data_IF_927937357742
#
_entry.id   IF_927937357742
#
_cell.length_a   1.000
_cell.length_b   1.000
_cell.length_c   1.000
_cell.angle_alpha   90.00
_cell.angle_beta   90.00
_cell.angle_gamma   90.00
#
_symmetry.space_group_name_H-M   'P 1'
#
loop_
_entity.id
_entity.type
_entity.pdbx_description
1 polymer ?
#
# COMPACT_ATOMS: atom_id res chain seq x y z
N UNK A 1 -6.19 27.69 -51.80
CA UNK A 1 -5.34 27.24 -50.66
C UNK A 1 -5.93 26.64 -49.79
N UNK A 2 -5.61 25.19 -49.48
CA UNK A 2 -5.74 24.49 -47.86
C UNK A 2 -4.86 23.78 -47.49
N UNK A 3 -4.30 24.02 -46.76
CA UNK A 3 -2.73 23.31 -46.23
C UNK A 3 -3.64 22.40 -45.01
N UNK A 4 -3.16 20.50 -45.78
CA UNK A 4 -3.21 19.94 -44.67
C UNK A 4 -1.86 19.59 -43.65
N UNK A 5 -2.13 20.05 -42.42
CA UNK A 5 -1.23 19.52 -41.70
C UNK A 5 -1.37 18.06 -41.12
N UNK A 6 0.19 17.67 -41.51
CA UNK A 6 0.03 15.61 -41.31
C UNK A 6 -0.10 15.55 -39.59
N UNK A 7 -0.75 14.73 -39.54
CA UNK A 7 -1.14 14.08 -37.43
C UNK A 7 0.01 13.38 -37.14
N UNK A 8 0.88 14.00 -35.95
CA UNK A 8 1.05 13.21 -35.16
C UNK A 8 0.79 11.51 -34.78
N UNK A 9 1.65 10.78 -35.23
CA UNK A 9 1.53 9.63 -34.48
C UNK A 9 0.76 8.92 -33.10
N UNK A 10 0.36 8.87 -32.11
CA UNK A 10 -0.11 8.66 -31.24
C UNK A 10 1.30 8.33 -30.65
N UNK A 11 1.70 8.31 -29.62
CA UNK A 11 2.97 7.80 -28.26
C UNK A 11 2.48 6.67 -27.88
N UNK A 12 3.13 5.96 -27.70
CA UNK A 12 2.18 4.64 -27.15
C UNK A 12 2.72 4.34 -25.92
N UNK A 13 1.70 5.14 -25.34
CA UNK A 13 1.15 5.12 -23.41
C UNK A 13 0.54 4.53 -23.49
N UNK A 14 0.92 2.80 -23.15
CA UNK A 14 -0.28 2.04 -22.76
C UNK A 14 1.10 0.89 -21.86
N UNK A 15 0.55 0.41 -20.48
CA UNK A 15 1.64 -0.38 -20.12
C UNK A 15 1.07 -1.66 -20.97
N UNK A 16 1.05 -2.08 -21.96
CA UNK A 16 1.12 -3.61 -22.48
C UNK A 16 1.32 -4.33 -21.23
N UNK A 17 0.30 -4.61 -21.08
CA UNK A 17 0.48 -6.00 -19.86
C UNK A 17 0.58 -7.01 -20.43
N UNK A 18 1.86 -7.15 -20.73
CA UNK A 18 2.33 -8.56 -21.60
C UNK A 18 1.64 -9.58 -21.23
N UNK A 19 0.98 -10.47 -21.37
CA UNK A 19 0.10 -11.56 -21.01
C UNK A 19 1.47 -12.83 -20.67
N UNK A 20 2.18 -12.55 -20.04
CA UNK A 20 3.27 -13.61 -19.15
C UNK A 20 2.61 -15.10 -18.89
N UNK A 21 2.50 -16.12 -19.99
CA UNK A 21 2.46 -17.68 -19.53
C UNK A 21 3.71 -18.21 -19.08
N UNK A 22 3.44 -18.52 -17.59
CA UNK A 22 4.20 -19.45 -17.42
C UNK A 22 4.28 -20.72 -16.48
N UNK A 23 5.21 -21.67 -16.64
CA UNK A 23 5.10 -23.07 -16.26
C UNK A 23 4.80 -22.67 -14.75
N UNK A 24 4.69 -23.24 -13.60
CA UNK A 24 4.14 -23.31 -12.66
C UNK A 24 5.65 -23.50 -11.53
N UNK A 25 6.84 -23.65 -11.99
CA UNK A 25 7.88 -23.58 -11.55
C UNK A 25 8.38 -22.59 -11.89
N UNK A 26 8.14 -21.83 -13.02
CA UNK A 26 8.60 -19.79 -13.01
C UNK A 26 8.02 -19.17 -12.36
N UNK A 27 6.54 -19.60 -12.40
CA UNK A 27 5.39 -18.49 -11.70
C UNK A 27 5.56 -18.70 -9.99
N UNK A 28 6.46 -19.89 -9.58
CA UNK A 28 6.35 -20.12 -8.09
C UNK A 28 7.84 -19.49 -7.44
N UNK A 29 9.06 -19.19 -9.00
CA UNK A 29 10.09 -18.54 -8.57
C UNK A 29 9.55 -16.84 -8.50
N UNK A 30 9.06 -16.58 -8.94
CA UNK A 30 8.11 -15.07 -9.13
C UNK A 30 8.02 -14.64 -7.39
N UNK A 31 7.58 -15.52 -6.36
CA UNK A 31 7.05 -15.43 -4.93
C UNK A 31 7.93 -16.41 -4.24
N UNK A 32 9.12 -16.65 -4.85
CA UNK A 32 10.06 -17.59 -3.73
C UNK A 32 9.48 -18.61 -3.19
N UNK A 33 8.44 -18.93 -3.85
CA UNK A 33 8.15 -20.54 -3.57
C UNK A 33 8.23 -21.52 -4.11
N UNK A 34 8.66 -22.99 -4.36
CA UNK A 34 8.28 -24.06 -4.89
C UNK A 34 7.18 -24.16 -5.78
N UNK A 35 7.82 -25.13 -6.49
CA UNK A 35 6.64 -25.35 -7.83
C UNK A 35 4.97 -26.36 -6.97
N UNK A 36 5.80 -27.14 -6.21
CA UNK A 36 4.38 -27.35 -5.44
C UNK A 36 3.61 -26.78 -4.04
N UNK A 37 4.66 -25.64 -3.74
CA UNK A 37 3.98 -25.01 -2.77
C UNK A 37 2.91 -23.77 -3.68
N UNK A 38 3.02 -23.15 -4.92
CA UNK A 38 2.58 -22.33 -5.59
C UNK A 38 1.15 -23.21 -6.08
N UNK A 39 1.52 -24.68 -6.89
CA UNK A 39 0.26 -25.62 -6.80
C UNK A 39 -0.61 -25.81 -5.68
N UNK A 40 -0.27 -26.14 -4.60
CA UNK A 40 -1.27 -26.11 -3.84
C UNK A 40 -1.88 -24.63 -3.36
N UNK A 41 -1.60 -23.65 -3.52
CA UNK A 41 -2.39 -22.36 -3.75
C UNK A 41 -3.10 -22.20 -4.33
N UNK A 42 -2.95 -22.78 -5.87
CA UNK A 42 -3.73 -22.87 -7.18
C UNK A 42 -4.79 -23.83 -6.77
N UNK A 43 -4.54 -24.49 -5.99
CA UNK A 43 -5.51 -25.82 -5.65
C UNK A 43 -6.43 -25.33 -4.54
N UNK A 44 -6.02 -24.18 -3.75
CA UNK A 44 -6.94 -23.82 -2.90
C UNK A 44 -7.69 -22.96 -3.36
N UNK A 45 -7.37 -22.04 -4.60
CA UNK A 45 -8.42 -21.21 -5.15
C UNK A 45 -9.08 -22.07 -6.07
N UNK A 46 -8.65 -23.23 -6.01
CA UNK A 46 -10.13 -24.19 -7.16
C UNK A 46 -9.52 -24.01 -8.31
N UNK A 47 -8.40 -23.75 -8.92
CA UNK A 47 -7.69 -23.46 -9.91
C UNK A 47 -7.79 -25.08 -11.10
N UNK A 48 -6.86 -25.62 -9.91
CA UNK A 48 -6.18 -26.97 -10.19
C UNK A 48 -6.71 -28.31 -9.36
N UNK A 49 -7.38 -29.29 -10.11
CA UNK A 49 -6.94 -30.76 -9.22
C UNK A 49 -6.25 -31.49 -9.01
N UNK A 50 -6.56 -32.53 -7.97
CA UNK A 50 -5.65 -33.60 -7.46
C UNK A 50 -4.47 -34.00 -8.48
N UNK A 51 -4.88 -34.41 -9.65
CA UNK A 51 -3.91 -34.89 -10.66
C UNK A 51 -2.88 -33.53 -11.21
N UNK A 52 -3.18 -32.36 -10.07
CA UNK A 52 -2.35 -31.05 -10.89
C UNK A 52 -2.73 -30.49 -12.23
N UNK A 53 -3.63 -30.80 -12.55
CA UNK A 53 -4.67 -30.00 -13.91
C UNK A 53 -5.05 -29.03 -13.73
N UNK A 54 -5.17 -28.32 -14.71
CA UNK A 54 -6.31 -26.77 -14.30
C UNK A 54 -7.45 -27.45 -14.21
N UNK A 55 -8.62 -27.13 -14.03
CA UNK A 55 -10.08 -27.26 -13.89
C UNK A 55 -10.58 -26.39 -15.10
N UNK A 56 -11.66 -26.69 -15.81
CA UNK A 56 -12.10 -25.94 -16.98
C UNK A 56 -12.15 -24.68 -16.71
N UNK A 57 -13.00 -24.20 -15.56
CA UNK A 57 -13.06 -22.74 -15.26
C UNK A 57 -11.65 -21.71 -15.11
N UNK A 58 -10.61 -22.43 -14.68
CA UNK A 58 -9.42 -22.26 -14.84
C UNK A 58 -8.96 -21.55 -16.18
N UNK A 59 -9.83 -21.98 -17.20
CA UNK A 59 -9.03 -22.40 -18.61
C UNK A 59 -9.83 -21.31 -19.18
N UNK A 60 -11.51 -21.03 -18.91
CA UNK A 60 -11.95 -20.37 -19.45
C UNK A 60 -12.13 -18.94 -19.05
N UNK A 61 -11.82 -18.78 -17.92
CA UNK A 61 -11.33 -17.74 -17.33
C UNK A 61 -10.00 -17.03 -17.33
N UNK A 62 -9.10 -17.58 -18.02
CA UNK A 62 -7.98 -17.33 -18.41
C UNK A 62 -6.55 -17.32 -17.61
N UNK A 63 -7.07 -18.21 -16.79
CA UNK A 63 -6.18 -18.46 -15.59
C UNK A 63 -4.83 -19.87 -16.03
N UNK A 64 -4.89 -20.45 -16.46
CA UNK A 64 -4.66 -21.26 -17.27
C UNK A 64 -4.95 -21.87 -18.82
N UNK A 65 -3.48 -22.05 -19.46
CA UNK A 65 -3.30 -22.10 -20.90
C UNK A 65 -3.10 -23.89 -20.78
N UNK A 66 -3.60 -24.63 -21.66
CA UNK A 66 -3.50 -26.34 -22.29
C UNK A 66 -3.03 -26.67 -23.35
N UNK A 67 -1.71 -26.86 -23.57
CA UNK A 67 -0.94 -26.57 -25.14
C UNK A 67 -1.65 -28.18 -25.70
N UNK A 68 -2.12 -27.62 -27.08
CA UNK A 68 -2.20 -28.86 -27.63
C UNK A 68 -1.83 -30.39 -28.24
N UNK A 69 -0.62 -29.90 -27.52
CA UNK A 69 0.80 -30.91 -28.16
C UNK A 69 0.91 -32.21 -27.27
N UNK A 70 1.12 -33.51 -28.64
CA UNK A 70 0.62 -34.76 -27.47
C UNK A 70 1.46 -35.31 -26.30
N UNK A 71 2.46 -34.42 -25.97
CA UNK A 71 3.05 -34.73 -24.40
C UNK A 71 2.23 -33.88 -23.24
N UNK A 72 1.26 -33.46 -23.07
CA UNK A 72 0.26 -32.92 -22.53
C UNK A 72 0.11 -32.64 -21.16
N UNK A 73 1.06 -33.59 -20.64
CA UNK A 73 1.38 -33.79 -18.95
C UNK A 73 2.30 -32.36 -17.90
N UNK A 74 3.46 -32.15 -19.41
CA UNK A 74 4.36 -30.91 -19.06
C UNK A 74 3.74 -29.67 -19.64
N UNK A 75 2.65 -29.62 -20.25
CA UNK A 75 2.39 -28.33 -20.94
C UNK A 75 1.48 -27.11 -20.36
N UNK A 76 1.22 -27.20 -19.23
CA UNK A 76 0.25 -26.37 -18.65
C UNK A 76 0.77 -24.56 -18.37
N UNK A 77 0.48 -23.95 -18.88
CA UNK A 77 1.00 -22.43 -18.70
C UNK A 77 0.09 -21.71 -17.69
N UNK A 78 0.51 -20.77 -16.60
CA UNK A 78 -0.29 -19.81 -16.32
C UNK A 78 -0.15 -18.69 -16.48
N UNK A 79 -1.22 -17.61 -16.04
CA UNK A 79 -1.18 -16.67 -16.33
C UNK A 79 -0.29 -15.72 -14.98
N UNK A 80 0.53 -15.08 -15.50
CA UNK A 80 1.25 -14.63 -14.18
C UNK A 80 0.08 -13.18 -13.73
N UNK A 81 -0.40 -12.45 -14.38
CA UNK A 81 -1.19 -11.75 -13.89
C UNK A 81 -2.65 -12.02 -13.35
N UNK A 82 -3.44 -13.10 -13.71
CA UNK A 82 -4.23 -13.55 -12.94
C UNK A 82 -3.68 -14.56 -11.25
N UNK A 83 -2.77 -15.04 -11.94
CA UNK A 83 -2.74 -16.00 -10.32
C UNK A 83 -1.55 -15.05 -9.71
N UNK A 84 -1.05 -14.06 -9.97
CA UNK A 84 -0.57 -13.30 -9.32
C UNK A 84 -1.26 -12.66 -8.38
N UNK A 85 -2.50 -12.28 -8.47
CA UNK A 85 -3.66 -11.79 -7.83
C UNK A 85 -3.76 -12.70 -6.63
N UNK A 86 -4.56 -13.91 -6.82
CA UNK A 86 -4.69 -14.90 -6.08
C UNK A 86 -3.85 -15.01 -5.12
N UNK A 87 -2.67 -15.51 -5.67
CA UNK A 87 -1.08 -15.38 -4.90
C UNK A 87 -1.12 -14.46 -3.51
N UNK A 88 -1.25 -13.22 -3.96
CA UNK A 88 -1.42 -11.82 -2.86
C UNK A 88 -2.79 -11.99 -2.25
N UNK A 89 -3.35 -12.71 -2.90
CA UNK A 89 -4.90 -12.64 -1.59
C UNK A 89 -4.46 -13.90 -0.62
N UNK A 90 -3.73 -14.84 -1.16
CA UNK A 90 -3.48 -15.98 0.13
C UNK A 90 -1.68 -15.10 0.55
N UNK A 91 -1.41 -14.32 0.93
CA UNK A 91 -0.88 -13.56 1.21
C UNK A 91 0.84 -13.51 1.03
N UNK A 92 0.62 -14.13 -0.28
CA UNK A 92 2.34 -14.22 -1.16
C UNK A 92 2.54 -12.66 -1.97
N UNK A 93 3.31 -12.39 -1.19
CA UNK A 93 4.67 -10.96 -1.87
C UNK A 93 5.22 -11.72 -3.22
N UNK A 94 5.39 -11.21 -4.28
CA UNK A 94 6.21 -11.30 -5.29
C UNK A 94 8.17 -11.13 -4.88
N UNK A 95 8.65 -11.80 -5.06
CA UNK A 95 10.53 -11.57 -4.90
C UNK A 95 11.00 -9.78 -4.71
N UNK A 96 10.58 -9.61 -6.37
CA UNK A 96 10.85 -8.33 -6.46
C UNK A 96 10.12 -7.17 -5.54
N UNK A 97 8.98 -7.23 -5.13
CA UNK A 97 8.25 -6.40 -4.50
C UNK A 97 8.46 -6.11 -2.62
N UNK A 98 9.32 -7.88 -2.24
CA UNK A 98 10.10 -8.48 -0.76
C UNK A 98 11.08 -7.25 -1.30
N UNK A 99 11.54 -7.33 -2.05
CA UNK A 99 13.44 -6.79 -2.51
C UNK A 99 12.93 -5.03 -2.63
N UNK A 100 11.99 -4.61 -3.36
CA UNK A 100 12.11 -3.22 -3.10
C UNK A 100 11.51 -2.69 -1.88
N UNK A 101 10.57 -3.44 -0.87
CA UNK A 101 10.55 -3.35 0.67
C UNK A 101 12.00 -3.07 1.18
N UNK A 102 12.64 -4.39 1.27
CA UNK A 102 14.02 -4.08 2.10
C UNK A 102 14.77 -3.18 1.56
N UNK A 103 14.92 -2.97 0.28
CA UNK A 103 15.82 -1.09 -0.23
C UNK A 103 15.34 -0.08 0.68
N UNK A 104 13.85 -0.15 0.40
CA UNK A 104 13.00 1.17 0.71
C UNK A 104 13.62 1.50 2.21
N UNK A 105 12.87 0.00 3.14
CA UNK A 105 13.82 0.09 4.46
C UNK A 105 15.00 0.59 4.94
N UNK A 106 15.98 0.25 4.40
CA UNK A 106 17.30 0.26 4.14
C UNK A 106 17.49 1.89 4.20
N UNK A 107 16.71 2.46 2.44
CA UNK A 107 17.62 3.90 2.76
C UNK A 107 16.71 4.75 3.73
N UNK A 108 15.56 4.30 4.03
CA UNK A 108 15.12 5.83 5.36
C UNK A 108 15.38 4.70 6.38
N UNK A 109 16.18 3.97 6.78
CA UNK A 109 16.55 3.95 7.78
C UNK A 109 18.30 4.42 8.13
N UNK A 110 18.45 4.51 6.64
CA UNK A 110 20.11 5.46 6.41
C UNK A 110 19.64 7.19 6.38
N UNK A 111 18.52 6.97 5.94
CA UNK A 111 18.55 8.56 5.95
C UNK A 111 18.45 9.22 7.25
N UNK A 112 17.28 8.38 8.35
CA UNK A 112 16.66 8.63 9.77
C UNK A 112 18.73 8.37 10.82
N UNK A 113 19.31 7.86 10.37
CA UNK A 113 20.91 7.88 10.89
C UNK A 113 21.28 8.69 10.57
N UNK A 114 21.30 9.20 9.11
CA UNK A 114 22.69 9.98 8.47
C UNK A 114 22.42 10.71 8.63
N UNK A 115 23.49 11.93 8.23
CA UNK A 115 23.82 13.12 8.82
C UNK A 115 22.69 14.36 8.62
N UNK A 116 22.82 15.25 9.36
CA UNK A 116 21.97 16.84 8.69
C UNK A 116 22.49 17.22 7.52
N UNK A 117 22.74 17.29 6.91
CA UNK A 117 23.20 17.42 5.53
C UNK A 117 22.51 16.54 4.17
N UNK A 118 21.35 16.13 4.60
CA UNK A 118 20.57 15.54 4.18
C UNK A 118 18.94 16.66 3.70
N UNK A 119 18.96 16.96 2.69
CA UNK A 119 17.68 18.35 2.46
C UNK A 119 16.18 17.70 3.13
N UNK A 120 16.40 16.23 2.74
CA UNK A 120 15.04 15.41 2.90
C UNK A 120 14.86 14.48 3.92
N UNK A 121 13.80 14.44 4.44
CA UNK A 121 13.45 13.72 5.59
C UNK A 121 13.23 12.75 4.83
N UNK A 122 13.00 11.20 5.87
CA UNK A 122 12.70 9.96 5.60
C UNK A 122 11.02 10.19 4.79
N UNK A 123 10.52 10.72 5.36
CA UNK A 123 8.72 11.13 5.24
C UNK A 123 8.52 11.75 3.73
N UNK A 124 9.04 12.69 3.89
CA UNK A 124 9.67 13.33 2.43
C UNK A 124 10.12 12.96 0.94
N UNK A 125 11.02 11.88 1.68
CA UNK A 125 11.31 10.77 0.15
C UNK A 125 10.65 9.87 0.11
N UNK A 126 9.60 9.30 1.03
CA UNK A 126 8.58 8.37 0.70
C UNK A 126 7.19 8.92 0.31
N UNK A 127 7.12 10.31 0.57
CA UNK A 127 6.04 11.15 -0.95
C UNK A 127 5.94 11.55 -1.75
N UNK A 128 8.05 11.60 -2.25
CA UNK A 128 8.13 12.06 -3.72
C UNK A 128 7.94 10.11 -4.34
N UNK A 129 8.57 9.50 -3.58
CA UNK A 129 9.45 8.39 -4.71
C UNK A 129 8.92 7.57 -4.70
N UNK A 130 8.36 6.80 -3.40
CA UNK A 130 8.26 5.19 -2.55
C UNK A 130 6.92 5.14 -3.50
N UNK A 131 6.63 3.81 -3.93
CA UNK A 131 5.24 3.78 -4.52
C UNK A 131 4.23 3.41 -3.76
N UNK A 132 3.41 3.98 -3.62
CA UNK A 132 2.02 3.70 -2.66
C UNK A 132 1.77 2.47 -2.18
N UNK A 133 1.80 1.54 -2.96
CA UNK A 133 1.21 0.15 -2.70
C UNK A 133 2.42 -0.79 -1.82
N UNK A 134 3.32 -0.33 -1.05
CA UNK A 134 4.45 -1.46 -0.90
C UNK A 134 4.54 -0.18 0.78
N UNK A 135 3.92 0.82 0.82
CA UNK A 135 4.00 1.76 2.09
C UNK A 135 3.94 1.15 3.34
N UNK A 136 2.89 -0.18 3.17
CA UNK A 136 2.55 -0.66 4.48
C UNK A 136 3.37 -1.89 4.70
N UNK A 137 3.38 -2.37 3.62
CA UNK A 137 4.63 -3.44 3.65
C UNK A 137 6.30 -2.97 4.25
N UNK A 138 6.70 -1.84 3.91
CA UNK A 138 7.98 -0.79 4.65
C UNK A 138 7.31 -0.84 5.94
N UNK A 139 6.38 -0.11 6.22
CA UNK A 139 6.07 0.26 7.46
C UNK A 139 6.35 -0.99 8.21
N UNK A 140 5.68 -2.10 8.35
CA UNK A 140 5.84 -3.51 8.74
C UNK A 140 7.26 -3.68 8.56
N UNK A 141 8.33 -3.97 7.86
CA UNK A 141 9.68 -4.04 7.75
C UNK A 141 10.17 -3.33 8.82
N UNK A 142 10.05 -1.85 8.83
CA UNK A 142 10.45 -1.18 9.65
C UNK A 142 9.96 -1.41 11.13
N UNK A 143 9.00 -1.66 11.45
CA UNK A 143 8.36 -2.07 12.70
C UNK A 143 9.48 -3.62 13.15
N UNK A 144 9.36 -4.58 12.09
CA UNK A 144 10.56 -5.57 12.77
C UNK A 144 11.83 -5.60 12.63
N UNK A 145 12.62 -4.69 12.17
CA UNK A 145 13.90 -4.23 12.37
C UNK A 145 14.11 -3.25 13.60
N UNK A 146 12.72 -2.89 14.80
CA UNK A 146 12.91 -2.09 15.77
C UNK A 146 13.07 -0.82 15.46
N UNK A 147 12.79 -0.15 14.09
CA UNK A 147 13.11 0.97 13.95
C UNK A 147 11.17 2.05 14.37
N UNK A 148 11.73 3.16 15.39
CA UNK A 148 10.68 4.42 15.07
C UNK A 148 10.45 5.15 14.09
N UNK A 149 10.70 4.86 13.03
CA UNK A 149 10.48 5.20 11.88
C UNK A 149 8.93 5.10 11.57
N UNK A 150 7.58 5.74 10.67
CA UNK A 150 6.76 5.59 10.85
C UNK A 150 6.68 6.72 9.30
N UNK A 151 6.10 6.03 8.03
CA UNK A 151 5.39 6.48 7.07
C UNK A 151 4.51 6.86 7.05
N UNK A 152 3.79 8.24 7.79
CA UNK A 152 2.08 8.31 7.18
C UNK A 152 1.65 8.63 5.50
N UNK A 153 0.52 8.04 5.53
CA UNK A 153 -0.38 8.24 4.36
C UNK A 153 -0.87 9.72 4.71
N UNK A 154 0.34 10.81 3.44
CA UNK A 154 -0.73 11.65 3.66
C UNK A 154 -1.97 11.79 3.32
N UNK A 155 -2.94 12.39 4.43
CA UNK A 155 -4.28 12.44 4.43
C UNK A 155 -3.98 13.71 3.24
N UNK A 156 -4.83 13.65 2.01
CA UNK A 156 -4.98 15.39 1.09
C UNK A 156 -6.20 16.42 2.83
N UNK A 157 -5.70 17.39 2.56
CA UNK A 157 -6.60 18.13 3.97
C UNK A 157 -6.07 17.98 5.16
N UNK A 158 -5.09 18.66 5.83
CA UNK A 158 -5.28 19.45 6.51
C UNK A 158 -5.27 20.78 6.60
N UNK A 159 -6.75 21.74 6.20
CA UNK A 159 -7.38 22.65 5.54
C UNK A 159 -8.53 23.40 6.30
N UNK A 160 -8.40 24.44 7.00
CA UNK A 160 -9.71 25.12 8.00
C UNK A 160 -9.41 24.36 9.19
N UNK A 161 -9.22 24.52 10.39
CA UNK A 161 -9.13 26.15 10.72
C UNK A 161 -7.82 26.06 12.00
N UNK A 162 -7.12 27.30 12.23
CA UNK A 162 -6.74 27.62 12.90
C UNK A 162 -6.65 29.19 12.81
N UNK A 163 -6.82 30.11 13.87
CA UNK A 163 -6.73 31.70 14.13
C UNK A 163 -8.01 32.12 13.33
N UNK A 164 -8.88 33.01 13.73
CA UNK A 164 -8.11 34.28 14.74
C UNK A 164 -9.33 34.07 15.73
N UNK A 165 -10.41 34.47 16.66
CA UNK A 165 -10.29 36.18 17.54
C UNK A 165 -10.63 35.65 18.76
N UNK A 166 -9.47 36.28 19.67
CA UNK A 166 -9.54 36.88 21.22
C UNK A 166 -9.98 38.19 21.16
N UNK A 167 -11.46 38.40 22.02
CA UNK A 167 -12.12 39.38 21.99
C UNK A 167 -12.55 39.49 23.63
N UNK A 168 -11.51 40.24 24.56
CA UNK A 168 -11.42 40.69 25.54
C UNK A 168 -12.71 41.71 25.55
N UNK A 169 -13.35 41.50 26.41
CA UNK A 169 -14.41 42.56 26.66
C UNK A 169 -14.39 42.71 28.06
N UNK A 170 -13.88 43.90 28.14
CA UNK A 170 -13.48 44.87 29.39
C UNK A 170 -15.54 45.89 29.15
N UNK A 171 -16.08 46.02 30.29
CA UNK A 171 -16.87 46.94 30.46
C UNK A 171 -17.10 46.79 32.07
N UNK A 172 -16.35 48.04 32.68
CA UNK A 172 -16.94 48.68 33.71
C UNK A 172 -17.80 49.80 33.67
N UNK A 173 -18.08 50.01 35.11
CA UNK A 173 -19.15 50.89 35.57
C UNK A 173 -20.59 50.28 35.66
N UNK A 174 -21.61 50.20 36.47
CA UNK A 174 -21.45 51.29 37.93
C UNK A 174 -22.61 51.06 38.68
N UNK A 175 -22.37 51.06 40.06
CA UNK A 175 -23.21 51.43 41.44
C UNK A 175 -24.82 51.74 41.13
N UNK A 176 -25.16 50.79 42.34
CA UNK A 176 -26.21 51.49 43.37
C UNK A 176 -26.40 50.26 44.54
N UNK A 177 -26.34 51.01 45.29
CA UNK A 177 -26.96 50.62 46.82
C UNK A 177 -27.92 49.32 47.07
N UNK A 178 -27.81 48.98 47.91
CA UNK A 178 -27.84 49.24 49.55
C UNK A 178 -28.40 47.77 50.33
N UNK A 179 -27.66 47.44 51.49
CA UNK A 179 -27.78 46.85 52.69
C UNK A 179 -27.67 45.29 52.72
N UNK A 180 -26.94 44.61 53.92
CA UNK A 180 -26.40 43.68 54.44
C UNK A 180 -27.58 44.44 55.68
N UNK A 181 -28.72 43.22 56.68
CA UNK A 181 -27.91 42.05 57.00
C UNK A 181 -28.64 40.90 57.55
N UNK A 182 -27.79 39.88 58.02
CA UNK A 182 -28.12 38.90 59.22
C UNK A 182 -28.53 37.70 58.64
N UNK A 183 -27.92 36.41 58.46
CA UNK A 183 -27.34 35.47 59.67
C UNK A 183 -26.90 34.59 59.61
N UNK A 184 -25.83 34.27 60.39
CA UNK A 184 -25.51 33.04 61.82
C UNK A 184 -24.81 31.85 60.35
N UNK A 185 -23.60 31.81 60.81
CA UNK A 185 -22.42 30.16 60.91
C UNK A 185 -23.28 29.37 62.56
N UNK A 186 -23.19 28.28 62.83
CA UNK A 186 -21.64 27.79 62.98
C UNK A 186 -21.53 26.56 62.12
N UNK A 187 -20.61 26.14 61.92
CA UNK A 187 -19.25 25.37 62.20
C UNK A 187 -19.09 23.86 63.25
N UNK A 188 -18.52 22.75 62.67
CA UNK A 188 -17.75 21.86 63.26
C UNK A 188 -19.10 20.70 63.51
N UNK A 189 -18.93 19.19 63.19
CA UNK A 189 -17.53 18.32 63.48
C UNK A 189 -17.75 16.97 63.38
N UNK A 190 -16.32 16.92 62.91
CA UNK A 190 -15.94 15.11 62.87
C UNK A 190 -16.04 13.95 61.93
#
# INVERSE_FOLDING_TARGET
MQSFSPSHPPSPTAPTGHKIWLTLTELGRHFGISAVHCGHHLSQAGLRDNDGLPLPQAIDQGYAYKRPEQNANRSVLWNYDHCSGILRQHGLNSVEEQRLVEQWADLLEALHVGSPAILLTPQEMADSDMPHHIRDCVNRRLAARGSQLRISKKDTQAGLASGTEAAVGESEAGNRFQENPLRMYPLAAA
#
